data_IF_817717678540
#
_entry.id   IF_817717678540
#
_cell.length_a   1.000
_cell.length_b   1.000
_cell.length_c   1.000
_cell.angle_alpha   90.00
_cell.angle_beta   90.00
_cell.angle_gamma   90.00
#
_symmetry.space_group_name_H-M   'P 1'
#
loop_
_entity.id
_entity.type
_entity.pdbx_description
1 polymer ?
#
# COMPACT_ATOMS: atom_id res chain seq x y z
N UNK A 1 -30.23 -31.08 7.23
CA UNK A 1 -28.65 -30.82 7.95
C UNK A 1 -27.88 -31.40 7.01
N UNK A 2 -27.11 -30.59 6.06
CA UNK A 2 -25.97 -30.35 5.97
C UNK A 2 -24.90 -28.98 5.97
N UNK A 3 -23.91 -29.01 6.66
CA UNK A 3 -23.13 -27.24 6.57
C UNK A 3 -22.31 -27.77 5.31
N UNK A 4 -22.42 -26.57 5.11
CA UNK A 4 -21.43 -26.49 3.95
C UNK A 4 -20.07 -25.69 4.87
N UNK A 5 -19.26 -26.25 4.73
CA UNK A 5 -17.42 -26.42 5.73
C UNK A 5 -17.11 -25.52 3.99
N UNK A 6 -17.09 -24.27 4.43
CA UNK A 6 -16.35 -23.62 3.89
C UNK A 6 -14.90 -23.27 4.77
N UNK A 7 -14.13 -24.23 3.89
CA UNK A 7 -12.75 -23.74 3.90
C UNK A 7 -12.28 -22.63 4.19
N UNK A 8 -12.38 -22.51 5.70
CA UNK A 8 -11.46 -21.39 5.78
C UNK A 8 -10.02 -21.73 5.48
N UNK A 9 -9.31 -20.59 4.74
CA UNK A 9 -7.57 -20.61 4.48
C UNK A 9 -7.19 -20.33 6.11
N UNK A 10 -6.21 -21.13 6.65
CA UNK A 10 -5.56 -20.69 8.00
C UNK A 10 -4.43 -20.20 8.29
N UNK A 11 -4.31 -19.45 7.09
CA UNK A 11 -3.29 -18.36 6.78
C UNK A 11 -3.78 -17.19 7.76
N UNK A 12 -3.30 -16.70 8.38
CA UNK A 12 -3.38 -15.63 9.39
C UNK A 12 -3.64 -14.28 8.79
N UNK A 13 -3.76 -13.13 8.39
CA UNK A 13 -4.06 -12.37 7.35
C UNK A 13 -2.88 -11.15 7.76
N UNK A 14 -2.52 -11.10 6.60
CA UNK A 14 -1.00 -9.91 6.64
C UNK A 14 -1.75 -8.33 7.26
N UNK A 15 -3.38 -8.07 6.86
CA UNK A 15 -4.11 -6.71 7.90
C UNK A 15 -5.16 -7.62 8.85
N UNK A 16 -5.06 -7.62 10.19
CA UNK A 16 -6.18 -7.09 10.69
C UNK A 16 -6.47 -5.85 11.29
N UNK A 17 -7.86 -5.25 11.24
CA UNK A 17 -8.67 -4.20 11.86
C UNK A 17 -9.46 -4.70 12.58
N UNK A 18 -10.15 -4.43 13.78
CA UNK A 18 -11.16 -4.90 14.75
C UNK A 18 -11.28 -3.52 15.23
N UNK A 19 -12.80 -2.94 14.95
CA UNK A 19 -13.65 -2.07 15.65
C UNK A 19 -12.88 -1.11 16.23
N UNK A 20 -11.77 -0.53 14.99
CA UNK A 20 -11.02 0.77 14.85
C UNK A 20 -11.79 1.80 14.51
N UNK A 21 -10.81 2.73 15.95
CA UNK A 21 -11.63 3.90 15.74
C UNK A 21 -10.42 5.28 15.91
N UNK A 22 -10.66 6.17 15.48
CA UNK A 22 -9.88 7.66 14.75
C UNK A 22 -10.41 8.60 14.87
N UNK A 23 -9.98 9.72 16.05
CA UNK A 23 -9.87 10.38 16.47
C UNK A 23 -8.81 12.01 16.48
N UNK A 24 -9.09 12.49 15.50
CA UNK A 24 -8.24 13.82 15.62
C UNK A 24 -9.06 15.26 16.39
N UNK A 25 -8.36 15.53 17.26
CA UNK A 25 -8.53 17.17 17.96
C UNK A 25 -7.76 18.27 16.96
N UNK A 26 -8.76 19.05 16.20
CA UNK A 26 -8.52 19.89 15.21
C UNK A 26 -9.11 21.55 15.86
N UNK A 27 -9.55 21.93 16.94
CA UNK A 27 -10.40 22.53 17.70
C UNK A 27 -11.61 22.02 17.79
N UNK A 28 -12.05 20.51 17.43
CA UNK A 28 -13.05 20.03 17.80
C UNK A 28 -12.47 18.54 17.71
N UNK A 29 -13.38 17.69 18.20
CA UNK A 29 -13.10 15.80 18.21
C UNK A 29 -13.86 15.99 16.66
N UNK A 30 -12.88 15.64 15.68
CA UNK A 30 -13.00 15.05 14.51
C UNK A 30 -12.87 13.16 14.07
N UNK A 31 -13.78 12.64 14.24
CA UNK A 31 -14.20 11.13 14.06
C UNK A 31 -13.55 11.29 12.83
N UNK A 32 -12.79 10.82 12.20
CA UNK A 32 -12.14 9.87 10.86
C UNK A 32 -12.30 8.78 10.35
N UNK A 33 -12.64 7.63 12.18
CA UNK A 33 -12.76 6.25 11.62
C UNK A 33 -13.35 6.08 12.61
N UNK A 34 -14.95 5.40 12.56
CA UNK A 34 -15.83 4.47 13.38
C UNK A 34 -15.70 3.26 13.21
N UNK A 35 -15.31 2.51 14.18
CA UNK A 35 -15.80 1.03 14.61
C UNK A 35 -15.24 0.08 13.54
N UNK A 36 -14.30 0.33 12.57
CA UNK A 36 -14.34 -0.06 10.43
C UNK A 36 -13.48 -1.26 11.64
N UNK A 37 -13.72 -2.65 11.14
CA UNK A 37 -13.23 -4.32 10.72
C UNK A 37 -12.69 -4.45 9.67
N UNK A 38 -11.83 -4.89 9.02
CA UNK A 38 -11.35 -5.21 8.14
C UNK A 38 -10.22 -6.07 8.29
N UNK A 39 -9.82 -7.81 7.36
CA UNK A 39 -8.75 -8.23 7.02
C UNK A 39 -8.80 -8.36 5.65
N UNK A 40 -7.52 -8.60 5.38
CA UNK A 40 -6.81 -8.21 4.22
C UNK A 40 -5.66 -9.75 4.74
N UNK A 41 -5.84 -10.93 3.72
CA UNK A 41 -5.21 -11.98 3.26
C UNK A 41 -4.00 -12.13 3.02
N UNK A 42 -3.04 -12.54 2.76
CA UNK A 42 -1.70 -12.87 1.98
C UNK A 42 -1.81 -12.94 0.49
N UNK A 43 -1.44 -12.09 -0.89
CA UNK A 43 -1.47 -12.45 -1.94
C UNK A 43 -2.74 -11.76 -2.11
N UNK A 44 -3.56 -10.76 -1.70
CA UNK A 44 -5.05 -10.56 -2.19
C UNK A 44 -4.39 -9.04 -2.42
N UNK A 45 -5.04 -8.45 -3.91
CA UNK A 45 -5.30 -7.02 -3.80
C UNK A 45 -6.81 -7.02 -3.72
N UNK A 46 -6.64 -5.54 -2.88
CA UNK A 46 -8.25 -5.10 -2.34
C UNK A 46 -7.46 -3.54 -2.75
N UNK A 47 -8.98 -2.96 -2.88
CA UNK A 47 -9.24 -1.48 -3.24
C UNK A 47 -9.94 -1.18 -2.18
N UNK A 48 -9.98 0.27 -1.48
CA UNK A 48 -10.85 1.01 -0.82
C UNK A 48 -10.83 2.38 -1.74
N UNK A 49 -12.01 2.60 -1.77
CA UNK A 49 -12.98 3.47 -2.44
C UNK A 49 -13.92 4.54 -1.27
N UNK A 50 -14.19 5.72 -1.75
CA UNK A 50 -15.22 6.47 -1.14
C UNK A 50 -14.91 7.95 -1.51
N UNK A 51 -15.56 9.06 -1.06
CA UNK A 51 -15.49 9.94 -1.61
C UNK A 51 -14.48 10.78 -0.63
N UNK A 52 -14.15 12.36 -1.01
CA UNK A 52 -13.08 13.16 -0.38
C UNK A 52 -13.10 13.34 1.17
N UNK A 53 -12.67 13.37 2.11
CA UNK A 53 -12.99 13.15 3.55
C UNK A 53 -13.60 11.91 4.30
N UNK A 54 -13.39 10.63 3.80
CA UNK A 54 -14.04 9.23 4.33
C UNK A 54 -13.70 8.98 4.62
N UNK A 55 -11.93 8.62 4.76
CA UNK A 55 -11.34 8.37 5.97
C UNK A 55 -10.38 7.61 5.57
N UNK A 56 -9.99 7.20 4.10
CA UNK A 56 -8.72 6.83 3.64
C UNK A 56 -7.87 6.71 3.76
N UNK A 57 -7.45 7.55 3.61
CA UNK A 57 -5.93 7.88 4.17
C UNK A 57 -5.94 8.01 5.68
N UNK A 58 -6.56 8.16 6.46
CA UNK A 58 -6.72 8.03 7.73
C UNK A 58 -6.22 6.06 7.78
N UNK A 59 -7.18 5.92 7.05
CA UNK A 59 -7.35 4.06 7.14
C UNK A 59 -5.86 3.68 6.24
N UNK A 60 -5.35 3.87 5.82
CA UNK A 60 -4.46 3.74 5.29
C UNK A 60 -2.58 4.04 6.09
N UNK A 61 -2.85 5.09 6.70
CA UNK A 61 -2.25 5.65 8.10
C UNK A 61 -1.70 4.59 8.74
N UNK A 62 -3.26 4.04 9.29
CA UNK A 62 -2.78 3.30 10.36
C UNK A 62 -2.68 1.80 10.10
N UNK A 63 -2.72 1.43 8.90
CA UNK A 63 -2.58 -0.16 8.08
C UNK A 63 -0.76 -0.21 8.14
N UNK A 64 -0.66 1.67 7.30
CA UNK A 64 1.08 2.37 7.68
C UNK A 64 1.70 2.01 8.55
N UNK A 65 1.35 1.86 9.13
CA UNK A 65 1.80 2.46 11.11
C UNK A 65 2.16 3.76 10.88
N UNK A 66 1.77 4.51 9.95
CA UNK A 66 1.94 6.22 10.55
C UNK A 66 1.35 6.72 11.50
N UNK A 67 0.35 6.24 12.09
CA UNK A 67 -0.43 6.55 13.03
C UNK A 67 -1.04 5.21 14.26
N UNK A 68 -1.85 5.89 15.12
CA UNK A 68 -1.97 4.59 16.01
C UNK A 68 -3.24 4.91 15.94
N UNK A 69 -4.06 3.66 15.99
CA UNK A 69 -5.74 4.10 16.16
C UNK A 69 -5.83 4.69 17.92
N UNK A 70 -6.98 5.33 18.15
CA UNK A 70 -7.63 5.51 18.93
C UNK A 70 -8.44 4.63 19.79
N UNK A 71 -8.89 3.68 19.48
CA UNK A 71 -9.69 3.13 19.94
C UNK A 71 -9.68 1.20 19.04
N UNK A 72 -9.68 0.24 19.82
CA UNK A 72 -9.85 -0.92 18.31
C UNK A 72 -8.49 -1.26 18.30
N UNK A 73 -8.15 -2.49 17.45
CA UNK A 73 -6.43 -3.27 17.55
C UNK A 73 -6.44 -2.88 15.68
N UNK A 74 -5.34 -2.72 15.81
CA UNK A 74 -4.50 -2.41 14.51
C UNK A 74 -3.37 -3.35 14.02
N UNK A 75 -3.49 -5.08 13.32
CA UNK A 75 -2.41 -5.79 13.32
C UNK A 75 -2.21 -5.71 12.11
N UNK A 76 -0.44 -5.48 11.75
CA UNK A 76 0.06 -5.87 10.32
C UNK A 76 1.28 -6.62 10.29
N UNK A 77 1.38 -7.54 9.79
CA UNK A 77 2.66 -8.47 9.45
C UNK A 77 2.53 -9.04 11.04
N UNK A 78 1.73 -9.40 11.85
CA UNK A 78 1.59 -10.09 13.05
C UNK A 78 1.78 -8.76 14.41
N UNK A 79 2.00 -7.84 13.90
CA UNK A 79 2.18 -7.04 15.04
C UNK A 79 1.43 -5.39 15.25
N UNK A 80 1.25 -5.64 16.43
CA UNK A 80 0.03 -4.62 16.99
C UNK A 80 0.06 -3.19 16.53
N UNK A 81 0.03 -2.66 15.91
CA UNK A 81 0.75 -0.89 15.43
C UNK A 81 0.06 -0.14 16.93
N UNK A 82 -0.90 -0.37 17.59
CA UNK A 82 -1.45 0.56 18.81
C UNK A 82 -0.61 1.05 19.78
N UNK A 83 0.12 -1.12 20.23
CA UNK A 83 0.63 -1.26 21.37
C UNK A 83 2.52 -0.76 21.09
N UNK A 84 2.58 -1.29 19.76
CA UNK A 84 3.85 -1.35 19.41
C UNK A 84 4.49 0.38 19.82
N UNK A 85 6.08 0.16 19.57
CA UNK A 85 6.86 1.63 20.04
C UNK A 85 7.02 2.14 18.70
N UNK A 86 7.80 3.51 18.68
CA UNK A 86 8.33 4.05 17.89
C UNK A 86 8.89 3.20 16.73
N UNK A 87 10.14 2.75 17.45
CA UNK A 87 11.17 1.84 16.37
C UNK A 87 10.22 1.25 16.09
N UNK A 88 9.29 -0.10 16.59
CA UNK A 88 9.39 -1.10 16.11
C UNK A 88 7.62 -0.70 14.84
N UNK A 89 7.27 0.25 14.57
CA UNK A 89 6.60 0.74 13.67
C UNK A 89 7.14 1.45 12.85
N UNK A 90 8.22 2.33 12.72
CA UNK A 90 9.23 2.13 11.82
C UNK A 90 10.65 0.98 11.63
N UNK A 91 11.02 0.37 12.18
CA UNK A 91 10.81 -1.36 12.07
C UNK A 91 10.17 -1.45 10.71
N UNK A 92 8.81 -2.22 10.80
CA UNK A 92 7.92 -2.22 9.95
C UNK A 92 7.28 -1.87 9.02
N UNK A 93 7.26 -0.30 8.75
CA UNK A 93 7.61 0.69 7.90
C UNK A 93 8.46 0.46 6.83
N UNK A 94 9.82 -0.19 7.18
CA UNK A 94 11.40 -0.13 6.61
C UNK A 94 11.54 -1.32 6.24
N UNK A 95 10.78 -2.64 6.87
CA UNK A 95 10.78 -4.05 6.07
C UNK A 95 9.22 -4.41 5.01
N UNK A 96 8.27 -4.39 6.78
CA UNK A 96 7.21 -5.27 6.20
C UNK A 96 6.17 -4.36 5.22
N UNK A 97 6.36 -3.05 5.26
CA UNK A 97 5.34 -2.05 4.29
C UNK A 97 6.25 -1.36 3.05
N UNK A 98 5.87 -1.46 2.00
CA UNK A 98 6.04 -0.97 0.84
C UNK A 98 5.26 0.33 0.41
N UNK A 99 5.24 1.66 0.44
CA UNK A 99 4.88 2.47 0.31
C UNK A 99 4.84 3.39 -1.26
N UNK A 100 3.65 3.78 -2.01
CA UNK A 100 3.35 4.25 -3.26
C UNK A 100 3.04 5.19 -3.14
N UNK A 101 3.38 6.58 -3.45
CA UNK A 101 2.09 7.72 -2.60
C UNK A 101 2.00 8.53 -4.03
N UNK A 102 0.78 9.49 -4.15
CA UNK A 102 0.23 10.41 -5.34
C UNK A 102 1.92 11.01 -5.93
N UNK A 103 2.18 11.86 -4.70
CA UNK A 103 3.17 12.51 -5.24
C UNK A 103 5.02 12.27 -5.26
N UNK A 104 5.02 10.49 -5.52
CA UNK A 104 5.97 9.98 -5.51
C UNK A 104 6.97 9.84 -4.54
N UNK A 105 6.81 10.51 -3.43
CA UNK A 105 7.86 11.14 -2.63
C UNK A 105 9.31 10.65 -2.49
N UNK A 106 10.05 11.19 -4.11
CA UNK A 106 11.35 10.87 -4.48
C UNK A 106 11.96 11.67 -3.69
N UNK A 107 13.19 11.24 -2.92
CA UNK A 107 14.45 12.65 -2.87
C UNK A 107 15.22 13.02 -4.02
N UNK A 108 14.79 14.01 -4.35
CA UNK A 108 15.60 15.29 -5.57
C UNK A 108 17.26 14.77 -5.71
N UNK A 109 17.61 14.60 -4.75
CA UNK A 109 18.88 14.82 -4.62
C UNK A 109 19.76 13.27 -4.54
N UNK A 110 18.81 12.26 -4.81
CA UNK A 110 19.12 10.66 -4.93
C UNK A 110 18.86 10.53 -6.49
N UNK A 111 19.92 9.68 -7.17
CA UNK A 111 19.69 9.25 -8.44
C UNK A 111 18.39 8.01 -8.43
N UNK A 112 17.46 7.44 -9.43
CA UNK A 112 16.61 6.21 -8.86
C UNK A 112 17.06 5.40 -8.58
N UNK A 113 18.67 4.84 -8.69
CA UNK A 113 18.63 3.44 -8.24
C UNK A 113 19.29 4.22 -6.84
N UNK A 114 19.62 4.99 -6.29
CA UNK A 114 19.37 5.34 -4.71
C UNK A 114 18.30 5.39 -4.37
N UNK A 115 17.43 6.35 -4.95
CA UNK A 115 15.73 6.55 -4.52
C UNK A 115 15.61 4.90 -4.04
N UNK A 116 15.48 4.21 -5.02
CA UNK A 116 14.99 2.37 -4.70
C UNK A 116 15.59 2.16 -3.67
N UNK A 117 17.16 2.27 -3.56
CA UNK A 117 18.40 1.17 -2.75
C UNK A 117 17.93 2.11 -1.04
N UNK A 118 17.48 2.91 -0.82
CA UNK A 118 16.79 4.10 0.46
C UNK A 118 16.27 2.73 1.41
N UNK A 119 15.15 1.86 1.08
CA UNK A 119 14.80 1.13 2.28
C UNK A 119 16.04 0.21 2.78
N UNK A 120 16.51 -0.29 2.13
CA UNK A 120 17.70 -1.58 2.22
C UNK A 120 18.81 -0.75 2.94
N UNK A 121 19.36 0.43 2.67
CA UNK A 121 20.35 1.45 3.63
C UNK A 121 20.19 1.29 5.34
N UNK A 122 18.57 1.24 5.69
CA UNK A 122 18.08 1.33 6.80
C UNK A 122 17.95 -0.54 7.85
N UNK A 123 17.77 -0.90 7.05
CA UNK A 123 18.06 -2.45 6.88
C UNK A 123 19.49 -3.05 6.53
N UNK A 124 20.21 -1.94 6.62
CA UNK A 124 21.92 -2.33 6.77
C UNK A 124 22.46 -3.10 6.02
N UNK A 125 21.78 -3.21 4.42
CA UNK A 125 22.21 -3.97 3.36
C UNK A 125 23.62 -3.66 2.95
N UNK A 126 24.98 -4.08 2.29
CA UNK A 126 26.03 -4.01 1.85
C UNK A 126 25.81 -2.75 0.45
N UNK A 127 26.66 -2.00 0.53
CA UNK A 127 26.30 -0.83 -0.66
C UNK A 127 26.15 -1.64 -2.25
N UNK A 128 27.06 -2.66 -2.16
CA UNK A 128 27.36 -3.56 -3.37
C UNK A 128 25.84 -4.05 -3.79
N UNK A 129 25.13 -4.97 -2.65
CA UNK A 129 23.74 -5.67 -3.23
C UNK A 129 23.03 -4.87 -3.00
N UNK A 130 22.90 -3.66 -1.88
CA UNK A 130 21.67 -3.32 -2.44
C UNK A 130 21.34 -1.88 -3.76
N UNK A 131 22.57 -1.80 -4.37
CA UNK A 131 22.54 -1.03 -5.52
C UNK A 131 22.60 -2.53 -6.81
N UNK A 132 22.74 -3.54 -6.88
CA UNK A 132 22.21 -4.58 -7.75
C UNK A 132 20.76 -4.95 -7.39
N UNK A 133 20.28 -4.85 -6.42
CA UNK A 133 18.81 -5.27 -6.24
C UNK A 133 18.09 -3.79 -6.52
N UNK A 134 18.40 -2.80 -6.49
CA UNK A 134 17.70 -2.12 -6.79
C UNK A 134 17.74 -1.35 -8.15
N UNK A 135 18.94 -1.49 -8.99
CA UNK A 135 19.20 -1.82 -10.30
C UNK A 135 18.09 -3.30 -11.21
N UNK A 136 17.65 -4.17 -10.71
CA UNK A 136 17.22 -5.27 -10.62
C UNK A 136 15.39 -4.46 -10.68
N UNK A 137 15.38 -4.37 -9.66
CA UNK A 137 13.91 -3.85 -9.63
C UNK A 137 13.76 -2.47 -10.69
N UNK A 138 14.45 -1.61 -10.94
CA UNK A 138 13.95 -0.83 -11.73
C UNK A 138 14.13 -0.91 -13.01
N UNK A 139 15.13 -2.12 -13.90
CA UNK A 139 14.85 -2.79 -14.66
C UNK A 139 13.28 -4.01 -15.02
N UNK A 140 12.90 -4.35 -13.87
CA UNK A 140 11.71 -4.96 -13.60
C UNK A 140 10.38 -3.87 -13.66
N UNK A 141 10.83 -2.59 -13.67
CA UNK A 141 9.58 -1.57 -14.01
C UNK A 141 10.16 -1.01 -15.60
N UNK A 142 10.88 -1.28 -15.74
CA UNK A 142 10.85 -1.03 -17.10
C UNK A 142 11.70 0.15 -17.33
N UNK A 143 12.93 0.82 -16.25
CA UNK A 143 13.97 1.82 -16.04
C UNK A 143 14.98 1.06 -16.17
N UNK A 144 15.36 0.09 -16.64
CA UNK A 144 16.88 -0.07 -16.47
C UNK A 144 17.80 0.62 -16.98
N UNK A 145 17.44 1.22 -17.98
CA UNK A 145 18.28 2.54 -18.94
C UNK A 145 18.26 3.92 -18.20
N UNK A 146 17.80 4.18 -17.21
CA UNK A 146 17.26 5.31 -16.27
C UNK A 146 17.60 5.33 -14.89
N UNK A 147 18.73 4.19 -14.51
CA UNK A 147 19.48 4.09 -12.60
C UNK A 147 19.89 5.34 -12.25
N UNK A 148 20.34 6.09 -13.36
CA UNK A 148 21.60 6.80 -12.48
C UNK A 148 20.56 8.40 -12.95
N UNK A 149 19.57 8.60 -13.54
CA UNK A 149 18.31 9.71 -13.45
C UNK A 149 18.06 10.23 -12.44
N UNK A 150 18.09 11.66 -12.16
CA UNK A 150 17.75 12.44 -10.59
C UNK A 150 16.13 12.27 -11.17
N UNK A 151 15.34 12.77 -10.20
CA UNK A 151 13.62 12.80 -10.09
C UNK A 151 13.65 13.75 -11.04
N UNK A 152 13.92 14.69 -11.05
CA UNK A 152 14.02 16.33 -11.83
C UNK A 152 14.11 15.74 -13.76
N UNK A 153 14.67 14.68 -13.66
CA UNK A 153 14.93 13.77 -15.02
C UNK A 153 14.08 12.97 -15.60
N UNK A 154 12.92 12.46 -14.93
CA UNK A 154 12.12 11.51 -15.41
C UNK A 154 10.56 12.15 -15.39
N UNK A 155 9.81 11.88 -16.13
CA UNK A 155 9.00 11.72 -16.54
C UNK A 155 7.52 11.72 -15.21
N UNK A 156 6.69 12.05 -15.01
CA UNK A 156 5.42 11.65 -13.96
C UNK A 156 5.60 10.19 -13.85
N UNK A 157 5.07 9.53 -14.55
CA UNK A 157 5.01 7.78 -14.69
C UNK A 157 6.26 7.25 -14.47
N UNK A 158 7.88 7.78 -15.06
CA UNK A 158 8.63 7.44 -14.99
C UNK A 158 9.07 7.41 -13.44
N UNK A 159 8.86 8.50 -12.71
CA UNK A 159 8.74 8.73 -11.39
C UNK A 159 8.03 7.84 -10.17
N UNK A 160 6.73 7.67 -10.83
CA UNK A 160 6.06 6.88 -10.12
C UNK A 160 6.29 5.52 -10.40
N UNK A 161 6.96 4.78 -11.42
CA UNK A 161 7.96 3.30 -11.54
C UNK A 161 8.80 3.35 -10.34
N UNK A 162 9.81 4.45 -10.21
CA UNK A 162 10.62 4.52 -9.27
C UNK A 162 10.41 4.26 -7.83
N UNK A 163 9.39 5.27 -7.58
CA UNK A 163 8.58 4.82 -6.48
C UNK A 163 7.45 3.09 -5.96
N UNK A 164 7.41 2.71 -7.21
CA UNK A 164 6.92 1.49 -6.70
C UNK A 164 8.28 0.26 -7.15
N UNK A 165 9.37 0.59 -7.66
CA UNK A 165 10.51 -0.24 -7.26
C UNK A 165 10.99 -0.05 -5.48
N UNK A 166 11.08 1.32 -4.97
CA UNK A 166 11.49 1.78 -4.27
C UNK A 166 10.40 0.69 -2.79
N UNK A 167 9.40 0.98 -2.69
CA UNK A 167 8.60 0.15 -2.29
C UNK A 167 8.49 -1.20 -2.39
N UNK A 168 9.17 -1.93 -2.68
CA UNK A 168 9.35 -3.36 -3.54
C UNK A 168 10.72 -3.79 -2.78
N UNK A 169 11.65 -2.64 -2.55
CA UNK A 169 13.49 -3.14 -2.05
C UNK A 169 13.38 -3.98 -0.99
N UNK A 170 12.37 -3.93 0.05
CA UNK A 170 12.89 -4.60 0.99
C UNK A 170 12.03 -6.01 1.22
N UNK A 171 11.31 -6.16 0.21
CA UNK A 171 10.39 -7.31 -0.29
C UNK A 171 9.56 -7.72 0.77
N UNK A 172 8.37 -6.47 1.02
CA UNK A 172 7.64 -6.15 2.12
C UNK A 172 6.19 -7.18 1.82
N UNK A 173 6.13 -7.72 3.03
CA UNK A 173 4.11 -8.55 3.03
C UNK A 173 3.65 -7.49 2.75
N UNK A 174 3.37 -6.25 2.46
CA UNK A 174 2.41 -5.23 2.17
C UNK A 174 3.20 -4.51 1.26
N UNK A 175 1.84 -3.57 0.11
CA UNK A 175 2.09 -3.14 -0.30
C UNK A 175 1.01 -1.88 -0.37
N UNK A 176 0.49 -0.60 0.38
CA UNK A 176 0.30 0.34 0.26
C UNK A 176 0.52 1.30 -1.27
N UNK A 177 -1.00 1.58 -1.49
CA UNK A 177 -1.07 2.79 -2.97
C UNK A 177 -1.75 3.91 -2.48
N UNK A 178 -1.25 4.80 -2.36
CA UNK A 178 -2.13 6.35 -2.26
C UNK A 178 -2.51 6.85 -3.59
N UNK A 179 -4.04 6.93 -4.45
CA UNK A 179 -3.89 7.34 -5.61
C UNK A 179 -2.59 7.46 -6.23
N UNK A 180 -2.41 6.02 -6.80
CA UNK A 180 -0.87 5.40 -7.64
C UNK A 180 -1.19 6.51 -8.80
N UNK A 181 -2.07 6.61 -9.74
CA UNK A 181 -2.19 7.47 -10.69
C UNK A 181 -2.45 8.44 -11.21
N UNK A 182 -2.87 9.42 -9.93
CA UNK A 182 -3.72 10.96 -9.84
C UNK A 182 -2.60 11.75 -10.33
N UNK A 183 -1.30 11.38 -10.81
CA UNK A 183 -0.65 12.74 -11.50
C UNK A 183 0.26 11.98 -12.06
N UNK A 184 -0.64 11.21 -13.21
CA UNK A 184 -0.16 10.65 -14.31
C UNK A 184 -1.08 11.22 -14.95
N UNK A 185 -0.52 10.83 -16.58
CA UNK A 185 -1.32 10.84 -17.68
C UNK A 185 -2.57 9.55 -17.63
N UNK A 186 -3.27 9.58 -18.46
CA UNK A 186 -4.26 8.29 -18.68
C UNK A 186 -3.68 6.94 -18.95
N UNK A 187 -2.61 6.91 -19.99
CA UNK A 187 -1.74 6.16 -20.99
C UNK A 187 -1.20 5.58 -19.97
N UNK A 188 -0.10 6.48 -19.43
CA UNK A 188 0.46 6.11 -18.57
C UNK A 188 0.40 5.61 -16.99
N UNK A 189 -0.64 6.14 -16.53
CA UNK A 189 -1.76 5.42 -15.49
C UNK A 189 -1.83 4.43 -15.68
N UNK A 190 -2.30 3.45 -17.07
CA UNK A 190 -2.62 2.12 -17.33
C UNK A 190 -1.35 1.56 -17.30
N UNK A 191 -0.29 1.97 -17.84
CA UNK A 191 0.83 1.09 -17.36
C UNK A 191 1.22 0.67 -15.88
N UNK A 192 1.12 1.95 -15.52
CA UNK A 192 1.34 1.95 -13.97
C UNK A 192 0.57 0.55 -13.06
N UNK A 193 -0.84 0.82 -13.69
CA UNK A 193 -1.62 -0.36 -12.79
C UNK A 193 -1.16 -1.90 -13.73
N UNK A 194 -0.98 -1.82 -14.43
CA UNK A 194 -0.20 -3.34 -15.35
C UNK A 194 0.66 -3.37 -14.27
N UNK A 195 1.93 -2.64 -13.57
CA UNK A 195 2.73 -3.41 -12.89
C UNK A 195 2.02 -3.73 -11.56
N UNK A 196 0.87 -2.98 -10.90
CA UNK A 196 0.37 -3.69 -9.46
C UNK A 196 -0.16 -5.20 -9.89
N UNK A 197 -0.99 -4.91 -11.44
CA UNK A 197 -1.79 -6.67 -11.70
C UNK A 197 -0.48 -7.53 -11.83
N UNK A 198 0.55 -7.17 -12.33
CA UNK A 198 2.23 -8.16 -12.22
C UNK A 198 2.49 -8.67 -11.03
N UNK A 199 2.38 -7.48 -9.66
CA UNK A 199 2.73 -7.99 -8.35
C UNK A 199 1.95 -8.72 -7.61
N UNK A 200 0.41 -8.64 -8.33
CA UNK A 200 -0.39 -9.41 -7.91
C UNK A 200 -0.58 -11.08 -8.25
N UNK A 201 -0.58 -11.10 -9.66
CA UNK A 201 0.15 -12.46 -10.60
C UNK A 201 1.21 -12.77 -9.77
N UNK A 202 2.81 -12.03 -9.08
CA UNK A 202 3.51 -12.67 -8.17
C UNK A 202 3.47 -13.35 -6.86
N UNK A 203 1.70 -12.70 -6.12
CA UNK A 203 1.82 -13.43 -5.06
C UNK A 203 1.65 -11.75 -3.97
N UNK A 204 2.13 -10.77 -4.44
CA UNK A 204 2.29 -9.53 -3.34
C UNK A 204 0.62 -9.09 -3.10
N UNK A 205 1.09 -9.19 -1.29
CA UNK A 205 -0.68 -8.32 -1.03
C UNK A 205 -0.48 -6.66 -1.75
N UNK A 206 -1.60 -6.34 -1.76
CA UNK A 206 -1.41 -4.94 -2.11
C UNK A 206 -2.93 -4.61 -2.11
N UNK A 207 -2.60 -3.09 -1.38
CA UNK A 207 -3.56 -2.05 -0.96
C UNK A 207 -4.13 -1.05 -1.59
N UNK A 208 -4.77 -0.57 -2.58
CA UNK A 208 -5.05 0.45 -3.65
C UNK A 208 -6.23 1.20 -2.66
N UNK A 209 -5.98 2.50 -2.38
CA UNK A 209 -6.61 3.42 -2.40
C UNK A 209 -6.98 4.57 -3.43
N UNK A 210 -8.21 4.91 -4.00
CA UNK A 210 -8.80 5.44 -4.94
C UNK A 210 -9.87 6.05 -5.16
N UNK A 211 -10.17 7.19 -5.54
CA UNK A 211 -11.40 7.53 -5.48
C UNK A 211 -12.04 7.65 -7.39
N UNK A 212 -11.12 6.47 -8.22
CA UNK A 212 -11.40 6.08 -9.80
C UNK A 212 -12.44 4.71 -9.55
N UNK A 213 -12.98 4.52 -9.89
CA UNK A 213 -13.87 3.58 -10.32
C UNK A 213 -12.90 2.60 -11.42
N UNK A 214 -12.71 2.48 -12.35
CA UNK A 214 -11.55 2.10 -13.36
C UNK A 214 -10.27 1.70 -12.28
N UNK A 215 -9.95 2.32 -11.42
CA UNK A 215 -8.69 2.39 -11.05
C UNK A 215 -8.90 0.71 -10.05
N UNK A 216 -10.04 0.95 -9.53
CA UNK A 216 -10.39 0.45 -7.98
C UNK A 216 -10.50 -1.40 -8.75
N UNK A 217 -11.37 -1.69 -10.13
CA UNK A 217 -11.64 -2.30 -10.76
C UNK A 217 -10.55 -3.25 -11.11
N UNK A 218 -8.83 -2.99 -10.69
CA UNK A 218 -8.16 -3.81 -11.22
C UNK A 218 -7.90 -4.71 -9.75
N UNK A 219 -8.87 -4.55 -8.44
CA UNK A 219 -8.83 -5.15 -7.20
C UNK A 219 -9.29 -6.27 -7.63
N UNK A 220 -9.20 -7.63 -6.81
CA UNK A 220 -10.03 -8.77 -6.79
C UNK A 220 -11.43 -8.30 -5.91
N UNK A 221 -11.04 -6.88 -5.36
CA UNK A 221 -12.77 -6.27 -4.29
C UNK A 221 -12.38 -4.96 -3.88
N UNK A 222 -13.85 -4.37 -3.50
CA UNK A 222 -13.46 -3.10 -3.43
C UNK A 222 -13.83 -2.83 -2.06
N UNK A 223 -13.49 -2.15 -1.14
CA UNK A 223 -13.67 -1.57 0.12
C UNK A 223 -14.77 -0.69 0.27
N UNK A 224 -15.87 0.26 0.02
CA UNK A 224 -16.16 1.06 0.38
C UNK A 224 -16.09 1.83 1.98
N UNK A 225 -15.70 2.94 2.06
CA UNK A 225 -15.43 3.77 3.03
C UNK A 225 -16.54 4.88 2.81
N UNK A 226 -17.35 5.41 3.88
CA UNK A 226 -18.21 6.76 3.70
C UNK A 226 -18.23 6.93 5.41
N UNK A 227 -17.89 8.33 5.79
CA UNK A 227 -18.28 8.85 6.64
C UNK A 227 -17.43 8.39 8.31
N UNK A 228 -15.94 7.90 8.09
CA UNK A 228 -15.52 7.06 8.77
C UNK A 228 -15.79 5.49 8.97
N UNK A 229 -16.92 5.16 8.15
CA UNK A 229 -17.33 3.84 8.32
C UNK A 229 -17.19 2.87 6.82
N UNK A 230 -16.65 1.40 6.72
CA UNK A 230 -17.02 0.42 6.23
C UNK A 230 -18.63 -0.18 5.59
N UNK A 231 -18.86 0.62 5.00
CA UNK A 231 -20.43 0.35 4.02
C UNK A 231 -20.70 -0.83 3.58
N UNK A 232 -19.44 -1.42 2.60
CA UNK A 232 -20.05 -2.42 1.63
C UNK A 232 -18.59 -2.59 1.10
N UNK A 233 -18.61 -4.16 1.23
CA UNK A 233 -17.58 -5.17 0.60
C UNK A 233 -18.24 -5.76 -0.85
N UNK A 234 -17.27 -5.53 -2.04
CA UNK A 234 -17.67 -5.85 -3.06
C UNK A 234 -16.36 -6.55 -4.02
N UNK A 235 -17.27 -8.00 -4.02
CA UNK A 235 -16.28 -8.81 -4.58
C UNK A 235 -15.95 -8.67 -6.08
N UNK A 236 -15.26 -8.79 -6.69
CA UNK A 236 -14.92 -8.62 -8.35
C UNK A 236 -14.56 -9.88 -8.87
N UNK A 237 -14.00 -10.78 -7.98
CA UNK A 237 -13.67 -12.24 -8.67
C UNK A 237 -14.50 -12.82 -8.76
N UNK A 238 -15.62 -13.21 -8.35
CA UNK A 238 -16.98 -14.58 -8.68
C UNK A 238 -17.82 -13.51 -9.58
N UNK A 239 -17.65 -13.88 -11.14
CA UNK A 239 -18.88 -13.94 -11.92
C UNK A 239 -19.76 -15.08 -11.46
N UNK A 240 -21.02 -14.60 -11.38
CA UNK A 240 -22.44 -15.75 -10.71
C UNK A 240 -22.75 -15.84 -11.70
N UNK A 241 -21.97 -17.12 -12.11
CA UNK A 241 -22.84 -18.04 -13.35
C UNK A 241 -24.39 -18.46 -13.06
#
# INVERSE_FOLDING_TARGET
MSSADAATDDTAPVVELTGVTKTYDMGGVVEALAGVSLALSEGSYTAVMGPSGSGKSTLLNLIGALDTPTEGRVVVAGQDVGTATEAERASLRGTDVGFVFQTFNLLPRLTAVENVALPLVFAGVPRAERTASARELLADVGLGDRTDHHPTELSGGQRQRVAIARALAADPALVLADEPTGNVDTDTGGRVLDIFDDLHARGNTLLLVTHERHVAERAERIVHVRDGELVRIEDLGEESD
#
